data_IF_412557964008
#
_entry.id   IF_412557964008
#
_cell.length_a   1.000
_cell.length_b   1.000
_cell.length_c   1.000
_cell.angle_alpha   90.00
_cell.angle_beta   90.00
_cell.angle_gamma   90.00
#
_symmetry.space_group_name_H-M   'P 1'
#
loop_
_entity.id
_entity.type
_entity.pdbx_description
1 polymer ?
#
# COMPACT_ATOMS: atom_id res chain seq x y z
N UNK A 1 2.33 -11.68 -75.75
CA UNK A 1 1.70 -10.84 -74.70
C UNK A 1 2.43 -11.83 -73.41
N UNK A 2 3.42 -11.73 -73.33
CA UNK A 2 4.00 -11.21 -71.78
C UNK A 2 3.15 -11.30 -70.69
N UNK A 3 3.98 -12.26 -70.18
CA UNK A 3 4.22 -12.91 -68.32
C UNK A 3 3.43 -11.83 -67.28
N UNK A 4 3.21 -12.68 -66.54
CA UNK A 4 3.00 -11.98 -64.91
C UNK A 4 2.57 -13.48 -64.50
N UNK A 5 3.65 -14.22 -63.22
CA UNK A 5 4.32 -14.07 -62.13
C UNK A 5 3.55 -14.69 -60.98
N UNK A 6 4.25 -15.63 -60.57
CA UNK A 6 4.40 -15.93 -58.88
C UNK A 6 3.24 -15.44 -58.00
N UNK A 7 2.68 -16.34 -57.17
CA UNK A 7 2.34 -16.11 -55.92
C UNK A 7 2.14 -17.71 -54.81
N UNK A 8 3.46 -17.49 -54.55
CA UNK A 8 3.45 -18.75 -53.54
C UNK A 8 3.09 -17.61 -52.07
N UNK A 9 1.98 -18.22 -51.45
CA UNK A 9 1.65 -17.10 -50.21
C UNK A 9 1.92 -18.63 -48.87
N UNK A 10 2.91 -17.80 -48.36
CA UNK A 10 3.27 -18.86 -46.87
C UNK A 10 2.07 -18.69 -45.79
N UNK A 11 2.20 -19.58 -45.67
CA UNK A 11 0.91 -19.39 -43.98
C UNK A 11 1.62 -18.93 -43.13
N UNK A 12 1.54 -17.73 -42.85
CA UNK A 12 1.95 -16.94 -41.33
C UNK A 12 0.78 -17.03 -40.32
N UNK A 13 1.00 -17.95 -39.68
CA UNK A 13 -0.37 -18.10 -38.54
C UNK A 13 0.12 -18.05 -37.16
N UNK A 14 0.22 -17.30 -36.66
CA UNK A 14 0.18 -16.94 -34.99
C UNK A 14 0.54 -17.90 -33.97
N UNK A 15 1.96 -17.45 -33.63
CA UNK A 15 2.34 -18.38 -32.12
C UNK A 15 0.89 -17.04 -31.34
N UNK A 16 0.29 -17.47 -30.91
CA UNK A 16 -0.61 -17.44 -29.21
C UNK A 16 0.73 -17.08 -28.42
N UNK A 17 1.14 -16.01 -28.12
CA UNK A 17 1.70 -15.88 -26.66
C UNK A 17 0.75 -15.76 -25.57
N UNK A 18 0.66 -16.73 -24.77
CA UNK A 18 0.48 -16.48 -23.80
C UNK A 18 0.75 -16.11 -22.52
N UNK A 19 0.98 -14.46 -23.25
CA UNK A 19 2.09 -13.90 -21.78
C UNK A 19 1.29 -13.85 -20.99
N UNK A 20 1.33 -14.26 -19.50
CA UNK A 20 1.26 -13.69 -18.60
C UNK A 20 0.74 -12.33 -18.48
N UNK A 21 -0.38 -12.10 -18.39
CA UNK A 21 -0.48 -10.81 -17.88
C UNK A 21 0.33 -10.43 -16.53
N UNK A 22 1.36 -10.18 -16.36
CA UNK A 22 2.35 -10.16 -14.47
C UNK A 22 1.50 -8.42 -13.81
N UNK A 23 0.47 -9.17 -13.43
CA UNK A 23 -0.11 -7.89 -12.66
C UNK A 23 0.51 -8.01 -11.38
N UNK A 24 1.17 -6.81 -11.52
CA UNK A 24 2.12 -6.12 -10.60
C UNK A 24 1.12 -5.99 -8.98
N UNK A 25 0.53 -6.83 -8.78
CA UNK A 25 0.34 -7.17 -7.73
C UNK A 25 1.25 -7.90 -6.83
N UNK A 26 2.56 -7.74 -6.67
CA UNK A 26 3.49 -8.24 -6.05
C UNK A 26 2.92 -8.68 -4.75
N UNK A 27 2.94 -10.36 -4.74
CA UNK A 27 2.29 -10.98 -3.58
C UNK A 27 3.04 -10.43 -2.42
N UNK A 28 2.40 -9.63 -1.36
CA UNK A 28 3.09 -9.71 -0.18
C UNK A 28 3.04 -10.58 0.83
N UNK A 29 4.10 -11.50 0.33
CA UNK A 29 4.35 -12.40 0.97
C UNK A 29 4.89 -12.35 2.61
N UNK A 30 5.16 -11.14 3.24
CA UNK A 30 6.05 -10.76 4.25
C UNK A 30 5.09 -9.98 5.00
N UNK A 31 5.25 -10.39 6.23
CA UNK A 31 4.58 -9.53 7.48
C UNK A 31 4.95 -7.91 7.36
N UNK A 32 4.44 -6.81 7.23
CA UNK A 32 4.87 -5.85 7.65
C UNK A 32 5.53 -5.37 8.79
N UNK A 33 6.27 -5.00 8.92
CA UNK A 33 7.05 -4.68 10.46
C UNK A 33 7.06 -2.87 10.73
N UNK A 34 6.72 -2.70 11.54
CA UNK A 34 7.14 -1.15 12.34
C UNK A 34 7.93 -1.16 13.06
N UNK A 35 8.86 0.05 13.32
CA UNK A 35 10.06 0.29 13.34
C UNK A 35 10.02 1.39 14.72
N UNK A 36 9.10 2.72 14.11
CA UNK A 36 9.17 3.59 14.15
C UNK A 36 8.39 4.86 14.28
N UNK A 37 7.27 5.47 15.02
CA UNK A 37 6.78 6.73 14.87
C UNK A 37 7.24 7.43 15.00
N UNK A 38 6.83 8.78 14.47
CA UNK A 38 7.08 10.07 14.60
C UNK A 38 6.33 10.75 16.30
N UNK A 39 6.62 11.47 16.62
CA UNK A 39 6.15 12.14 18.25
C UNK A 39 4.79 11.93 17.91
N UNK A 40 3.93 12.52 19.07
CA UNK A 40 2.31 12.30 19.05
C UNK A 40 2.37 13.86 18.23
N UNK A 41 1.25 13.63 17.55
CA UNK A 41 0.92 15.08 16.62
C UNK A 41 -0.24 15.49 16.59
N UNK A 42 -0.53 17.02 16.86
CA UNK A 42 -2.09 17.18 16.72
C UNK A 42 -2.86 16.70 15.79
N UNK A 43 -4.08 16.72 15.29
CA UNK A 43 -4.96 16.84 13.70
C UNK A 43 -4.32 18.03 13.17
N UNK A 44 -4.55 17.84 11.66
CA UNK A 44 -3.76 18.49 10.64
C UNK A 44 -2.26 18.34 10.48
N UNK A 45 -1.71 17.83 11.55
CA UNK A 45 -0.05 17.61 11.47
C UNK A 45 -0.07 16.50 10.86
N UNK A 46 1.78 16.09 10.37
CA UNK A 46 1.82 14.92 9.71
C UNK A 46 2.34 14.33 11.19
N UNK A 47 2.51 12.62 10.71
CA UNK A 47 2.72 11.66 11.47
C UNK A 47 3.64 10.89 10.30
N UNK A 48 4.87 10.45 11.02
CA UNK A 48 5.58 9.88 10.17
C UNK A 48 5.59 7.97 10.64
N UNK A 49 5.65 7.64 9.41
CA UNK A 49 5.64 6.01 9.81
C UNK A 49 7.15 5.21 9.62
N UNK A 50 7.86 4.44 10.13
CA UNK A 50 9.63 3.73 9.38
C UNK A 50 8.93 2.21 9.78
N UNK A 51 9.02 1.75 9.05
CA UNK A 51 9.30 0.08 8.79
C UNK A 51 9.47 -0.62 7.72
N UNK A 52 9.17 -1.87 7.37
CA UNK A 52 9.59 -2.55 6.14
C UNK A 52 8.30 -3.19 5.84
N UNK A 53 8.58 -3.52 4.57
CA UNK A 53 7.27 -4.32 3.83
C UNK A 53 6.13 -3.95 4.09
N UNK A 54 6.08 -2.14 3.96
CA UNK A 54 4.95 -1.73 4.14
C UNK A 54 3.90 -1.30 2.74
N UNK A 55 4.32 -2.09 2.12
CA UNK A 55 3.84 -2.13 0.32
C UNK A 55 3.19 -0.51 -0.21
N UNK A 56 2.52 -0.15 -0.48
CA UNK A 56 1.99 1.30 -1.25
C UNK A 56 0.20 1.41 -0.84
N UNK A 57 0.00 2.88 -1.31
CA UNK A 57 -1.05 3.18 -0.97
C UNK A 57 -2.22 2.88 -1.70
N UNK A 58 -2.29 1.70 -2.46
CA UNK A 58 -2.87 0.86 -3.20
C UNK A 58 -3.23 -0.83 -2.94
N UNK A 59 -2.06 -0.78 -1.87
CA UNK A 59 -1.83 -2.41 -1.28
C UNK A 59 -2.40 -2.38 0.40
N UNK A 60 -2.35 -1.50 1.33
CA UNK A 60 -2.39 -1.43 2.21
C UNK A 60 -3.34 0.07 3.39
N UNK A 61 -3.64 0.03 4.40
CA UNK A 61 -4.40 0.81 4.93
C UNK A 61 -3.64 1.28 6.59
N UNK A 62 -3.80 2.50 6.86
CA UNK A 62 -2.85 2.51 8.23
C UNK A 62 -3.91 2.58 9.53
N UNK A 63 -4.35 2.04 10.44
CA UNK A 63 -5.17 1.75 11.08
C UNK A 63 -4.70 2.68 12.44
N UNK A 64 -4.77 3.58 13.10
CA UNK A 64 -4.81 4.29 14.45
C UNK A 64 -6.07 3.67 15.68
N UNK A 65 -6.20 4.06 16.72
CA UNK A 65 -7.27 4.06 17.57
C UNK A 65 -7.43 2.53 17.82
N UNK A 66 -6.51 1.47 17.68
CA UNK A 66 -6.97 -0.05 17.24
C UNK A 66 -6.79 -0.24 19.20
N UNK A 67 -7.44 -1.35 19.24
CA UNK A 67 -6.87 -2.75 20.51
C UNK A 67 -5.29 -3.00 20.16
N UNK A 68 -4.85 -3.82 21.57
CA UNK A 68 -3.50 -4.24 20.93
C UNK A 68 -3.19 -5.74 20.28
N UNK A 69 -4.72 -5.82 20.13
CA UNK A 69 -4.85 -6.94 19.09
C UNK A 69 -5.10 -6.10 17.46
N UNK A 70 -5.10 -5.33 17.27
CA UNK A 70 -5.68 -4.71 16.34
C UNK A 70 -6.67 -4.66 15.60
N UNK A 71 -7.67 -4.61 15.91
CA UNK A 71 -9.45 -4.66 16.16
C UNK A 71 -9.92 -2.89 16.51
N UNK A 72 -10.74 -2.94 15.59
CA UNK A 72 -11.17 -1.33 15.75
C UNK A 72 -10.78 -0.21 15.44
N UNK A 73 -10.82 0.94 15.55
CA UNK A 73 -9.68 2.13 15.45
C UNK A 73 -10.50 2.50 14.12
N UNK A 74 -9.56 3.63 13.87
CA UNK A 74 -10.11 5.02 13.18
C UNK A 74 -8.66 4.35 11.68
N UNK A 75 -9.34 4.14 10.63
CA UNK A 75 -8.63 3.77 9.42
C UNK A 75 -8.39 5.08 8.64
N UNK A 76 -7.22 5.49 8.36
CA UNK A 76 -6.46 6.98 7.25
C UNK A 76 -7.42 6.91 5.88
N UNK A 77 -7.96 7.65 5.83
CA UNK A 77 -8.14 7.87 4.08
C UNK A 77 -6.87 7.95 3.34
N UNK A 78 -7.41 7.71 1.91
CA UNK A 78 -6.21 7.37 1.19
C UNK A 78 -5.98 9.36 0.93
N UNK A 79 -6.70 9.93 1.12
CA UNK A 79 -6.38 11.57 0.97
C UNK A 79 -5.82 12.72 2.23
N UNK A 80 -5.41 11.02 2.94
CA UNK A 80 -4.56 11.74 4.12
C UNK A 80 -3.39 11.47 3.58
N UNK A 81 -2.87 10.50 2.62
CA UNK A 81 -1.39 10.10 2.26
C UNK A 81 -0.69 11.08 1.70
N UNK A 82 0.09 11.88 2.60
CA UNK A 82 1.62 12.53 1.99
C UNK A 82 2.30 11.87 1.15
N UNK A 83 3.09 10.54 1.50
CA UNK A 83 3.72 10.13 0.79
C UNK A 83 3.89 8.82 1.33
N UNK A 84 4.02 7.58 0.61
CA UNK A 84 4.02 6.03 0.90
C UNK A 84 5.00 5.41 0.04
N UNK A 85 5.75 4.86 1.28
CA UNK A 85 7.14 4.07 0.08
C UNK A 85 6.98 2.98 0.84
N UNK A 86 7.74 1.04 0.88
CA UNK A 86 7.91 0.38 1.35
C UNK A 86 8.97 0.05 2.66
N UNK A 87 9.04 1.55 3.11
CA UNK A 87 9.61 1.50 4.62
C UNK A 87 9.13 2.88 4.91
N UNK A 88 8.28 3.86 4.90
CA UNK A 88 8.24 4.83 4.91
C UNK A 88 6.86 5.32 4.50
N UNK A 89 5.96 5.93 5.52
CA UNK A 89 4.76 6.32 5.57
C UNK A 89 4.79 7.66 6.55
N UNK A 90 3.82 8.70 5.69
CA UNK A 90 3.63 10.09 6.07
C UNK A 90 2.53 10.49 5.73
N UNK A 91 1.73 10.32 6.48
CA UNK A 91 0.37 11.13 6.66
C UNK A 91 -0.47 12.30 6.93
N UNK A 92 -1.14 12.63 7.33
CA UNK A 92 -2.05 14.16 7.23
C UNK A 92 -2.71 13.65 8.70
N UNK A 93 -2.68 13.73 9.58
CA UNK A 93 -3.89 13.58 10.60
C UNK A 93 -5.03 13.88 10.86
N UNK A 94 -6.13 13.31 10.24
CA UNK A 94 -7.35 14.16 9.49
C UNK A 94 -7.60 14.55 10.46
N UNK A 95 -8.83 15.55 10.77
CA UNK A 95 -9.70 16.34 11.67
C UNK A 95 -10.91 15.39 12.88
N UNK A 96 -11.14 14.38 12.49
CA UNK A 96 -11.80 13.56 12.49
C UNK A 96 -11.13 12.23 13.50
N UNK A 97 -10.06 12.14 13.14
CA UNK A 97 -9.30 11.01 14.49
C UNK A 97 -9.15 10.96 15.47
N UNK A 98 -9.41 10.55 16.23
CA UNK A 98 -9.68 9.80 17.71
C UNK A 98 -8.46 10.60 18.41
N UNK A 99 -8.32 11.16 19.27
CA UNK A 99 -7.38 11.69 19.96
C UNK A 99 -7.20 10.84 21.36
N UNK A 100 -6.10 11.25 21.69
CA UNK A 100 -5.83 10.19 23.01
C UNK A 100 -4.28 9.19 22.51
N UNK A 101 -4.15 8.24 23.77
CA UNK A 101 -3.22 7.32 23.06
C UNK A 101 -4.24 5.88 22.93
N UNK A 102 -3.23 5.13 21.56
CA UNK A 102 -3.50 3.44 21.61
C UNK A 102 -2.99 3.32 20.79
N UNK A 103 -2.79 1.74 19.97
CA UNK A 103 -2.18 1.54 18.94
C UNK A 103 -2.38 1.80 17.68
N UNK A 104 -1.16 1.87 16.79
CA UNK A 104 -1.56 2.25 15.52
C UNK A 104 -0.66 0.67 14.96
N UNK A 105 -1.27 0.43 13.64
CA UNK A 105 -1.02 -0.78 12.83
C UNK A 105 -1.07 -0.26 11.11
N UNK A 106 -0.07 -1.36 10.62
CA UNK A 106 -0.14 -1.24 8.69
C UNK A 106 -0.88 -2.71 8.59
N UNK A 107 -1.40 -2.15 7.70
CA UNK A 107 -1.92 -3.71 7.15
C UNK A 107 -1.75 -3.55 6.01
N UNK A 108 -1.24 -4.75 4.79
CA UNK A 108 -0.58 -4.88 3.57
C UNK A 108 -1.10 -5.80 3.23
N UNK A 109 -2.24 -5.95 2.08
CA UNK A 109 -2.52 -7.44 1.43
C UNK A 109 -3.20 -8.57 2.77
N UNK A 110 -3.92 -7.64 3.29
CA UNK A 110 -4.32 -8.54 4.51
C UNK A 110 -3.61 -9.33 5.93
N UNK A 111 -2.53 -8.26 5.77
CA UNK A 111 -1.14 -8.99 6.61
C UNK A 111 -1.47 -7.74 7.66
N UNK A 112 -2.06 -7.74 8.74
CA UNK A 112 -1.57 -6.69 10.03
C UNK A 112 0.12 -6.97 10.34
N UNK A 113 0.32 -6.19 10.79
CA UNK A 113 2.27 -5.49 11.40
C UNK A 113 2.10 -5.75 12.82
N UNK A 114 3.41 -5.95 13.15
CA UNK A 114 3.87 -5.20 14.82
C UNK A 114 2.85 -3.32 15.09
N UNK A 115 2.80 -3.64 16.46
CA UNK A 115 1.70 -2.51 17.04
C UNK A 115 2.77 -1.66 17.56
N UNK A 116 2.72 -0.48 17.48
CA UNK A 116 3.56 0.86 18.04
C UNK A 116 2.57 1.73 18.70
N UNK A 117 2.73 1.93 20.09
CA UNK A 117 1.64 3.03 21.03
C UNK A 117 1.80 4.39 20.32
N UNK A 118 0.54 5.03 19.98
CA UNK A 118 0.65 6.53 19.28
C UNK A 118 -0.61 7.46 19.87
N UNK A 119 -0.21 8.45 20.21
CA UNK A 119 -1.36 9.34 20.42
C UNK A 119 -1.40 10.39 19.42
N UNK A 120 -2.38 10.67 19.49
CA UNK A 120 -3.13 12.22 18.58
C UNK A 120 -3.49 13.30 19.69
N UNK A 121 -2.22 14.20 19.31
CA UNK A 121 -2.96 15.61 20.35
C UNK A 121 -4.37 16.04 20.25
N UNK A 122 -4.45 17.06 20.99
CA UNK A 122 -5.85 17.83 20.78
C UNK A 122 -5.34 19.10 19.59
#
# INVERSE_FOLDING_TARGET
MLRFLVASSLMVGALASCAPSQSTDRFVTVTPVLIKVSEAAPRGESVTIQGRYLGGPTTGQVRLGADESGKGGYVFPTSAIQSWTDSQIVLTIPSDAPVGGSWLFVEVAGKQSTGLPYSVRQ
#
